data_IF_783599153109
#
_entry.id   IF_783599153109
#
_cell.length_a   1.000
_cell.length_b   1.000
_cell.length_c   1.000
_cell.angle_alpha   90.00
_cell.angle_beta   90.00
_cell.angle_gamma   90.00
#
_symmetry.space_group_name_H-M   'P 1'
#
loop_
_entity.id
_entity.type
_entity.pdbx_description
1 polymer ?
#
# COMPACT_ATOMS: atom_id res chain seq x y z
N UNK A 1 6.48 37.06 6.46
CA UNK A 1 5.71 36.43 5.34
C UNK A 1 5.40 37.32 4.11
N UNK A 2 5.60 36.97 3.16
CA UNK A 2 4.80 37.51 1.90
C UNK A 2 3.80 36.67 1.78
N UNK A 3 2.19 37.52 1.86
CA UNK A 3 1.20 36.79 1.66
C UNK A 3 0.85 37.58 0.21
N UNK A 4 0.92 37.09 -1.07
CA UNK A 4 0.03 38.13 -2.18
C UNK A 4 -1.26 37.10 -2.29
N UNK A 5 -2.51 38.08 -1.91
CA UNK A 5 -3.73 37.54 -2.15
C UNK A 5 -4.09 37.94 -3.59
N UNK A 6 -4.11 37.17 -4.39
CA UNK A 6 -4.60 37.47 -5.25
C UNK A 6 -5.98 36.60 -6.00
N UNK A 7 -6.94 36.58 -6.41
CA UNK A 7 -8.08 35.77 -6.83
C UNK A 7 -7.55 34.92 -8.21
N UNK A 8 -7.26 33.88 -7.95
CA UNK A 8 -6.68 32.72 -8.77
C UNK A 8 -7.17 31.67 -9.26
N UNK A 9 -7.28 31.45 -10.41
CA UNK A 9 -8.29 30.32 -10.91
C UNK A 9 -7.41 29.19 -10.83
N UNK A 10 -6.27 28.55 -10.85
CA UNK A 10 -5.56 27.87 -10.71
C UNK A 10 -4.77 28.50 -9.69
N UNK A 11 -4.51 27.26 -8.33
CA UNK A 11 -3.23 27.30 -8.08
C UNK A 11 -2.25 26.26 -7.66
N UNK A 12 -1.15 26.28 -7.91
CA UNK A 12 0.29 25.71 -8.02
C UNK A 12 0.69 25.52 -6.61
N UNK A 13 0.93 24.17 -5.68
CA UNK A 13 1.63 24.38 -4.92
C UNK A 13 2.69 22.48 -5.15
N UNK A 14 3.81 23.75 -4.92
CA UNK A 14 5.12 22.57 -5.21
C UNK A 14 5.83 22.45 -4.45
N UNK A 15 5.87 21.01 -3.87
CA UNK A 15 6.61 20.17 -2.36
C UNK A 15 6.04 21.21 -1.39
N UNK A 16 4.94 22.15 -0.96
CA UNK A 16 4.40 22.94 -0.40
C UNK A 16 4.31 21.91 0.85
N UNK A 17 4.06 20.49 1.51
CA UNK A 17 3.50 19.62 2.14
C UNK A 17 4.32 18.66 2.71
N UNK A 18 6.23 18.91 2.11
CA UNK A 18 6.96 18.36 2.05
C UNK A 18 8.17 18.95 3.49
N UNK A 19 7.03 19.88 3.63
CA UNK A 19 8.24 20.90 4.83
C UNK A 19 7.37 20.09 6.49
N UNK A 20 8.84 19.91 7.17
CA UNK A 20 8.66 19.18 8.59
C UNK A 20 7.92 20.16 9.60
N UNK A 21 7.45 21.13 9.30
CA UNK A 21 6.48 22.31 10.16
C UNK A 21 4.80 21.93 10.24
N UNK A 22 4.38 20.84 10.70
CA UNK A 22 3.11 20.52 10.86
C UNK A 22 1.88 21.89 10.87
N UNK A 23 2.33 22.75 11.60
CA UNK A 23 1.62 23.72 11.51
C UNK A 23 1.34 24.69 10.01
N UNK A 24 2.61 24.69 9.15
CA UNK A 24 2.48 25.18 7.78
C UNK A 24 1.85 24.23 6.97
N UNK A 25 2.15 22.92 7.41
CA UNK A 25 1.45 22.01 6.21
C UNK A 25 -0.14 22.27 6.40
N UNK A 26 -0.47 21.66 7.42
CA UNK A 26 -2.10 22.22 8.11
C UNK A 26 -2.98 23.88 7.62
N UNK A 27 -1.86 24.88 7.35
CA UNK A 27 -2.74 26.21 6.57
C UNK A 27 -2.43 25.44 4.97
N UNK A 28 -1.93 25.20 4.63
CA UNK A 28 -1.53 24.50 3.08
C UNK A 28 -2.31 23.85 3.17
N UNK A 29 -3.09 23.06 3.81
CA UNK A 29 -4.22 21.89 3.48
C UNK A 29 -5.39 23.30 3.17
N UNK A 30 -5.64 23.66 4.60
CA UNK A 30 -6.97 24.60 4.52
C UNK A 30 -6.39 25.42 3.17
N UNK A 31 -6.07 25.82 2.88
CA UNK A 31 -6.10 26.53 1.49
C UNK A 31 -6.17 25.61 0.00
N UNK A 32 -5.59 24.79 0.12
CA UNK A 32 -6.35 23.64 -0.71
C UNK A 32 -7.11 23.47 -1.10
N UNK A 33 -8.05 23.03 0.51
CA UNK A 33 -9.47 22.74 0.66
C UNK A 33 -10.67 23.62 0.08
N UNK A 34 -10.33 25.28 0.25
CA UNK A 34 -10.70 26.72 0.31
C UNK A 34 -10.91 26.52 -1.53
N UNK A 35 -10.14 26.59 -2.14
CA UNK A 35 -9.46 26.38 -3.38
C UNK A 35 -10.55 25.19 -3.87
N UNK A 36 -10.59 24.17 -3.72
CA UNK A 36 -10.86 23.45 -4.39
C UNK A 36 -12.69 22.87 -4.21
N UNK A 37 -13.54 23.77 -3.02
CA UNK A 37 -14.53 24.13 -2.82
C UNK A 37 -15.05 24.89 -2.89
N UNK A 38 -14.21 26.06 -3.82
CA UNK A 38 -14.52 27.07 -4.51
C UNK A 38 -14.87 26.70 -6.09
N UNK A 39 -14.40 25.71 -6.23
CA UNK A 39 -14.69 24.57 -8.09
C UNK A 39 -13.45 25.50 -8.67
N UNK A 40 -11.96 25.70 -8.04
CA UNK A 40 -10.85 26.02 -9.18
C UNK A 40 -9.94 24.80 -9.04
N UNK A 41 -9.39 25.08 -10.02
CA UNK A 41 -8.49 24.48 -10.21
C UNK A 41 -7.03 24.33 -9.34
N UNK A 42 -6.38 22.89 -8.76
CA UNK A 42 -5.60 22.95 -8.04
C UNK A 42 -4.62 21.90 -8.29
N UNK A 43 -3.03 22.43 -8.63
CA UNK A 43 -2.04 21.28 -8.95
C UNK A 43 -1.16 21.29 -7.81
N UNK A 44 -1.15 20.06 -7.18
CA UNK A 44 0.54 19.48 -6.57
C UNK A 44 1.17 19.12 -6.92
N UNK A 45 2.66 19.13 -6.65
CA UNK A 45 3.39 18.41 -6.97
C UNK A 45 3.89 17.78 -5.66
N UNK A 46 4.05 17.04 -5.09
CA UNK A 46 4.99 15.86 -4.14
C UNK A 46 5.07 14.72 -4.61
N UNK A 47 6.15 14.14 -3.42
CA UNK A 47 6.55 12.94 -3.62
C UNK A 47 5.15 11.82 -2.73
N UNK A 48 4.28 12.85 -1.64
CA UNK A 48 4.02 11.69 -1.01
C UNK A 48 2.32 11.30 -1.76
N UNK A 49 2.20 10.39 -1.56
CA UNK A 49 1.11 9.07 -2.30
C UNK A 49 -0.07 9.44 -1.90
N UNK A 50 -0.14 9.42 -0.13
CA UNK A 50 -1.24 9.80 0.15
C UNK A 50 -2.22 10.24 0.31
N UNK A 51 -1.06 12.33 -0.04
CA UNK A 51 -1.68 12.94 -0.19
C UNK A 51 -1.74 13.41 -1.84
N UNK A 52 -1.31 12.53 -3.13
CA UNK A 52 -2.30 12.81 -4.13
C UNK A 52 -3.34 11.62 -4.37
N UNK A 53 -3.59 10.64 -3.54
CA UNK A 53 -4.65 9.79 -3.24
C UNK A 53 -5.61 10.54 -2.71
N UNK A 54 -5.11 10.83 -1.98
CA UNK A 54 -6.29 11.94 -0.76
C UNK A 54 -7.04 12.84 -1.40
N UNK A 55 -6.22 13.85 -2.05
CA UNK A 55 -6.72 15.26 -2.37
C UNK A 55 -6.87 15.33 -3.76
N UNK A 56 -6.30 14.76 -4.96
CA UNK A 56 -6.33 14.65 -6.23
C UNK A 56 -7.51 13.83 -6.88
N UNK A 57 -8.44 14.57 -7.87
CA UNK A 57 -8.99 13.63 -8.50
C UNK A 57 -8.49 12.84 -9.93
N UNK A 58 -7.12 13.80 -10.11
CA UNK A 58 -6.19 12.84 -10.95
C UNK A 58 -4.71 12.99 -10.89
N UNK A 59 -3.90 11.97 -11.28
CA UNK A 59 -2.58 12.28 -11.15
C UNK A 59 -1.84 12.26 -12.59
N UNK A 60 -0.28 12.54 -12.65
CA UNK A 60 0.02 12.70 -13.79
C UNK A 60 1.76 11.61 -12.90
N UNK A 61 1.72 10.94 -13.68
CA UNK A 61 3.10 10.41 -12.77
C UNK A 61 4.68 10.34 -13.61
N UNK A 62 5.58 11.49 -12.98
CA UNK A 62 7.06 11.54 -13.84
C UNK A 62 7.69 11.29 -13.10
N UNK A 63 8.71 10.54 -13.96
CA UNK A 63 10.16 9.46 -13.87
C UNK A 63 10.74 9.78 -15.26
N UNK A 64 12.40 10.29 -14.80
CA UNK A 64 13.18 10.38 -15.69
C UNK A 64 13.35 11.42 -16.15
N UNK A 65 12.17 12.61 -16.06
CA UNK A 65 11.67 13.80 -16.85
C UNK A 65 10.51 13.18 -17.71
N UNK A 66 9.96 11.78 -17.61
CA UNK A 66 8.67 11.11 -18.63
C UNK A 66 7.70 10.97 -18.28
N UNK A 67 6.76 11.47 -18.78
CA UNK A 67 5.48 10.80 -18.14
C UNK A 67 5.25 9.67 -18.10
N UNK A 68 5.11 8.79 -17.08
CA UNK A 68 4.91 7.18 -17.26
C UNK A 68 3.41 6.89 -17.28
N UNK A 69 2.60 8.32 -16.25
CA UNK A 69 1.23 7.42 -16.95
C UNK A 69 -0.04 8.74 -16.27
N UNK A 70 -1.16 8.64 -16.75
CA UNK A 70 -1.90 9.88 -16.42
C UNK A 70 -3.02 9.11 -15.94
N UNK A 71 -3.89 9.48 -15.24
CA UNK A 71 -5.25 8.77 -14.65
C UNK A 71 -5.96 9.01 -13.62
N UNK A 72 -6.92 8.06 -12.65
CA UNK A 72 -7.43 8.60 -11.70
C UNK A 72 -6.07 8.57 -10.30
N UNK A 73 -5.99 9.13 -9.65
CA UNK A 73 -4.77 9.12 -8.03
C UNK A 73 -5.05 8.15 -7.90
N UNK A 74 -5.61 6.94 -7.56
CA UNK A 74 -5.73 5.92 -7.32
C UNK A 74 -4.83 4.88 -8.37
N UNK A 75 -5.04 4.99 -9.44
CA UNK A 75 -4.39 4.79 -10.28
C UNK A 75 -3.20 4.55 -10.50
N UNK A 76 -2.96 6.17 -10.68
CA UNK A 76 -1.39 5.82 -10.59
C UNK A 76 -0.34 5.89 -9.31
N UNK A 77 -1.34 6.24 -8.37
CA UNK A 77 -0.67 5.95 -6.95
C UNK A 77 -0.09 4.31 -6.87
N UNK A 78 -1.23 3.80 -7.14
CA UNK A 78 -0.46 2.33 -7.32
C UNK A 78 0.31 1.83 -8.17
N UNK A 79 0.64 2.51 -9.35
CA UNK A 79 1.27 2.32 -10.45
C UNK A 79 3.34 3.14 -9.67
N UNK A 80 3.05 4.62 -8.68
CA UNK A 80 3.98 4.76 -7.88
C UNK A 80 4.54 4.24 -7.10
N UNK A 81 3.66 3.57 -6.59
CA UNK A 81 3.99 2.30 -5.30
C UNK A 81 4.63 1.23 -5.40
N UNK A 82 4.46 0.89 -7.12
CA UNK A 82 5.04 -0.77 -7.73
C UNK A 82 6.64 -0.53 -7.89
N UNK A 83 6.74 1.16 -8.50
CA UNK A 83 8.40 1.78 -8.94
C UNK A 83 8.80 1.74 -8.38
N UNK A 84 8.34 2.94 -6.69
CA UNK A 84 9.06 3.21 -5.66
C UNK A 84 10.23 1.73 -4.83
N UNK A 85 8.97 0.64 -4.63
CA UNK A 85 9.53 -0.74 -4.39
C UNK A 85 10.79 -1.18 -5.09
N UNK A 86 10.29 -1.19 -6.33
CA UNK A 86 11.36 -1.47 -7.60
C UNK A 86 12.95 -0.56 -7.48
N UNK A 87 12.29 0.99 -7.18
CA UNK A 87 13.80 1.31 -6.72
C UNK A 87 14.43 1.51 -5.77
N UNK A 88 13.55 1.22 -4.70
CA UNK A 88 14.75 1.51 -3.51
C UNK A 88 15.60 -0.02 -3.17
N UNK A 89 14.55 -1.25 -4.23
CA UNK A 89 15.90 -2.36 -4.27
C UNK A 89 16.76 -2.26 -5.17
N UNK A 90 17.16 -1.03 -6.16
CA UNK A 90 17.98 -0.85 -7.03
C UNK A 90 19.16 -0.13 -6.37
N UNK A 91 18.63 0.91 -5.62
CA UNK A 91 19.65 1.64 -4.61
C UNK A 91 20.57 1.46 -3.76
N UNK A 92 20.16 0.39 -2.80
CA UNK A 92 20.13 -0.26 -1.77
C UNK A 92 21.77 -1.38 -2.40
N UNK A 93 22.07 -1.11 -3.96
CA UNK A 93 22.92 -2.21 -4.90
C UNK A 93 24.22 -1.27 -5.06
N UNK A 94 24.21 0.20 -5.14
CA UNK A 94 24.85 1.07 -5.57
C UNK A 94 25.69 1.49 -4.27
N UNK A 95 24.93 1.59 -3.20
CA UNK A 95 26.04 1.87 -1.95
C UNK A 95 26.91 1.06 -1.13
N UNK A 96 26.60 -0.77 -1.99
CA UNK A 96 27.99 -1.90 -1.60
C UNK A 96 28.84 -1.76 -2.62
N UNK A 97 29.08 -0.88 -3.36
CA UNK A 97 29.99 -0.64 -4.49
C UNK A 97 31.14 0.89 -4.60
N UNK A 98 31.57 0.87 -3.73
CA UNK A 98 32.84 1.26 -3.63
C UNK A 98 34.00 0.28 -3.78
N UNK A 99 34.05 -0.08 -4.84
CA UNK A 99 35.85 -0.22 -5.28
C UNK A 99 35.18 -1.32 -7.21
N UNK A 100 35.47 0.09 -7.98
CA UNK A 100 36.59 -0.72 -8.81
C UNK A 100 36.02 0.33 -10.11
N UNK A 101 37.05 0.93 -10.88
CA UNK A 101 36.80 1.76 -12.29
C UNK A 101 37.06 0.33 -13.26
N UNK A 102 36.81 0.39 -14.47
CA UNK A 102 36.74 0.99 -15.66
C UNK A 102 35.68 0.32 -16.82
N UNK A 103 35.12 1.11 -17.77
CA UNK A 103 35.15 0.97 -19.32
C UNK A 103 33.71 0.05 -19.63
N UNK A 104 32.94 0.99 -19.93
CA UNK A 104 31.79 0.95 -20.67
C UNK A 104 31.34 -0.70 -21.26
N UNK A 105 30.04 -0.76 -21.05
CA UNK A 105 29.19 -1.02 -22.21
C UNK A 105 27.49 -0.33 -21.76
N UNK A 106 26.79 0.52 -22.65
CA UNK A 106 25.46 1.12 -22.61
C UNK A 106 24.81 -0.59 -22.85
N UNK A 107 24.27 -0.53 -21.45
CA UNK A 107 22.88 -1.19 -21.39
C UNK A 107 21.50 -0.30 -21.43
N UNK A 108 20.73 -0.69 -22.33
CA UNK A 108 19.29 -0.19 -23.16
C UNK A 108 18.79 -0.09 -21.70
N UNK A 109 18.20 1.17 -21.71
CA UNK A 109 16.92 0.84 -20.69
C UNK A 109 16.12 0.69 -21.16
N UNK A 110 15.60 -1.01 -20.58
CA UNK A 110 14.38 -1.27 -21.21
C UNK A 110 13.48 -0.64 -20.02
N UNK A 111 13.06 -0.47 -19.71
CA UNK A 111 11.86 0.32 -18.97
C UNK A 111 10.75 -0.77 -19.01
N UNK A 112 11.13 -1.71 -18.19
CA UNK A 112 10.28 -2.42 -17.67
C UNK A 112 9.16 -1.99 -17.76
N UNK A 113 8.04 -1.65 -18.34
CA UNK A 113 6.65 -1.51 -18.48
C UNK A 113 5.85 -3.16 -17.40
N UNK A 114 5.90 -2.92 -16.28
CA UNK A 114 4.72 -3.70 -15.60
C UNK A 114 3.47 -3.51 -15.86
N UNK A 115 2.42 -3.87 -16.86
CA UNK A 115 1.43 -3.80 -17.13
C UNK A 115 1.73 -5.48 -15.92
N UNK A 116 0.94 -5.96 -15.46
CA UNK A 116 0.80 -6.66 -14.52
C UNK A 116 1.08 -8.08 -15.27
N UNK A 117 2.04 -8.90 -15.27
CA UNK A 117 2.45 -9.75 -16.38
C UNK A 117 1.29 -10.93 -16.25
N UNK A 118 0.28 -10.93 -15.75
CA UNK A 118 -0.98 -11.53 -15.36
C UNK A 118 -0.71 -13.36 -15.60
N UNK A 119 0.35 -13.93 -15.11
CA UNK A 119 0.74 -15.31 -15.26
C UNK A 119 0.16 -15.25 -13.91
N UNK A 120 -0.24 -15.20 -13.14
CA UNK A 120 -1.14 -15.59 -11.84
C UNK A 120 -1.88 -14.38 -11.59
N UNK A 121 -3.14 -14.54 -11.73
CA UNK A 121 -4.61 -13.46 -11.64
C UNK A 121 -5.70 -14.19 -9.99
N UNK A 122 -6.01 -12.90 -9.44
CA UNK A 122 -7.01 -12.70 -8.58
C UNK A 122 -8.43 -12.98 -9.42
N UNK A 123 -9.14 -14.52 -9.13
CA UNK A 123 -10.17 -14.30 -9.56
C UNK A 123 -11.80 -13.75 -8.45
N UNK A 124 -11.42 -14.14 -7.53
CA UNK A 124 -12.34 -13.83 -5.94
C UNK A 124 -11.37 -13.37 -5.01
N UNK A 125 -11.90 -12.31 -4.16
CA UNK A 125 -11.16 -12.07 -2.95
C UNK A 125 -12.70 -11.53 -2.24
N UNK A 126 -12.77 -12.07 -0.79
CA UNK A 126 -13.43 -12.46 -0.08
C UNK A 126 -13.58 -12.41 1.33
N UNK A 127 -13.81 -11.64 2.12
CA UNK A 127 -13.87 -11.57 3.68
C UNK A 127 -14.85 -12.51 4.10
N UNK A 128 -14.66 -13.36 5.01
CA UNK A 128 -15.36 -14.44 5.45
C UNK A 128 -15.35 -14.12 7.05
N UNK A 129 -16.74 -15.25 7.38
CA UNK A 129 -16.87 -15.98 8.73
C UNK A 129 -16.29 -17.14 8.72
N UNK A 130 -16.44 -17.58 10.27
CA UNK A 130 -15.66 -18.56 10.48
C UNK A 130 -16.54 -20.23 9.95
N UNK A 131 -17.75 -19.49 9.24
CA UNK A 131 -18.80 -21.01 8.58
C UNK A 131 -19.22 -20.17 6.77
N UNK A 132 -18.01 -19.32 7.05
CA UNK A 132 -17.39 -19.10 5.43
C UNK A 132 -18.78 -18.31 4.76
N UNK A 133 -19.45 -17.35 6.05
CA UNK A 133 -20.09 -16.85 5.16
C UNK A 133 -19.81 -14.84 5.12
N UNK A 134 -19.75 -14.54 3.81
CA UNK A 134 -19.87 -13.17 3.52
C UNK A 134 -19.69 -11.85 4.82
N UNK A 135 -18.02 -11.41 4.62
CA UNK A 135 -18.62 -10.60 6.07
C UNK A 135 -18.07 -8.42 5.24
N UNK A 136 -19.46 -7.98 5.52
CA UNK A 136 -19.29 -6.75 5.38
C UNK A 136 -18.93 -5.13 6.20
N UNK A 137 -19.20 -6.29 7.56
CA UNK A 137 -19.20 -5.81 8.90
C UNK A 137 -18.73 -6.63 9.70
N UNK A 138 -17.85 -6.71 10.68
CA UNK A 138 -16.92 -7.14 11.45
C UNK A 138 -16.85 -6.49 12.99
N UNK A 139 -16.96 -7.31 13.96
CA UNK A 139 -16.62 -7.53 15.54
C UNK A 139 -15.22 -7.39 16.05
N UNK A 140 -15.14 -6.40 16.58
CA UNK A 140 -13.29 -6.26 17.22
C UNK A 140 -13.04 -8.05 17.78
N UNK A 141 -12.55 -7.87 17.33
CA UNK A 141 -11.84 -9.41 17.95
C UNK A 141 -12.05 -10.85 17.57
N UNK A 142 -13.38 -10.78 16.07
CA UNK A 142 -13.69 -11.37 15.35
C UNK A 142 -12.69 -12.46 14.52
N UNK A 143 -12.69 -14.01 14.68
CA UNK A 143 -12.42 -14.55 14.23
C UNK A 143 -12.40 -14.71 12.74
N UNK A 144 -11.79 -14.06 11.40
CA UNK A 144 -11.82 -13.97 10.04
C UNK A 144 -10.75 -14.82 8.81
N UNK A 145 -11.44 -14.62 7.75
CA UNK A 145 -11.01 -15.65 6.64
C UNK A 145 -11.11 -14.67 5.80
N UNK A 146 -9.52 -14.26 5.03
CA UNK A 146 -9.27 -13.64 3.51
C UNK A 146 -9.19 -14.09 2.97
N UNK A 147 -9.82 -15.04 1.78
CA UNK A 147 -10.06 -15.60 1.07
C UNK A 147 -9.48 -15.36 -0.27
N UNK A 148 -8.26 -15.63 -0.72
CA UNK A 148 -8.11 -15.67 -2.41
C UNK A 148 -8.14 -16.36 -3.30
N UNK A 149 -9.18 -16.62 -4.20
CA UNK A 149 -9.01 -17.59 -5.35
C UNK A 149 -7.91 -17.11 -6.53
N UNK A 150 -7.28 -17.57 -6.71
CA UNK A 150 -6.26 -17.37 -7.98
C UNK A 150 -6.21 -18.40 -9.17
N UNK A 151 -5.75 -18.02 -10.61
CA UNK A 151 -5.75 -18.49 -11.20
C UNK A 151 -4.75 -19.06 -11.96
N UNK A 152 -3.45 -20.03 -12.23
CA UNK A 152 -2.57 -19.95 -12.80
C UNK A 152 -2.89 -19.63 -14.51
N UNK A 153 -2.40 -18.64 -15.35
CA UNK A 153 -2.22 -18.97 -16.97
C UNK A 153 -0.91 -19.17 -17.22
N UNK A 154 0.23 -19.17 -16.39
CA UNK A 154 1.72 -19.83 -16.73
C UNK A 154 2.08 -20.93 -15.94
N UNK A 155 2.54 -21.85 -15.82
CA UNK A 155 3.85 -22.50 -14.89
C UNK A 155 4.71 -21.63 -14.14
N UNK A 156 4.37 -21.15 -12.68
CA UNK A 156 4.97 -20.47 -11.54
C UNK A 156 5.89 -21.17 -10.62
N UNK A 157 6.76 -20.89 -10.45
CA UNK A 157 7.84 -21.89 -9.91
C UNK A 157 7.91 -21.87 -8.30
N UNK A 158 7.62 -20.07 -7.64
CA UNK A 158 7.54 -19.23 -6.72
C UNK A 158 6.36 -18.52 -7.02
N UNK A 159 5.25 -18.40 -5.76
CA UNK A 159 4.32 -17.07 -6.01
C UNK A 159 4.55 -16.48 -4.99
N UNK A 160 4.65 -14.87 -4.46
CA UNK A 160 4.15 -14.05 -3.51
C UNK A 160 3.19 -14.12 -3.69
N UNK A 161 2.08 -13.84 -2.27
CA UNK A 161 0.80 -13.26 -1.88
C UNK A 161 0.90 -12.45 -0.75
N UNK A 162 0.30 -11.30 -0.71
CA UNK A 162 0.29 -10.26 0.44
C UNK A 162 -1.28 -9.43 0.20
N UNK A 163 -1.36 -8.96 1.37
CA UNK A 163 -2.68 -8.28 1.65
C UNK A 163 -2.07 -7.10 2.60
N UNK A 164 -2.65 -6.03 2.27
CA UNK A 164 -3.47 -4.48 2.92
C UNK A 164 -4.17 -4.28 3.56
N UNK A 165 -4.47 -4.17 4.84
CA UNK A 165 -5.41 -3.41 5.26
C UNK A 165 -5.28 -1.60 5.16
N UNK A 166 -6.38 -0.89 4.92
CA UNK A 166 -5.99 0.47 4.87
C UNK A 166 -7.48 0.91 5.62
N UNK A 167 -6.84 2.49 5.65
CA UNK A 167 -8.48 2.76 6.53
C UNK A 167 -8.92 3.65 5.53
N UNK A 168 -9.87 4.42 5.88
CA UNK A 168 -10.59 5.49 4.85
C UNK A 168 -9.68 6.00 4.37
N UNK A 169 -8.36 6.59 4.53
CA UNK A 169 -7.27 7.77 4.03
C UNK A 169 -7.17 6.74 3.53
N UNK A 170 -6.74 5.64 3.39
CA UNK A 170 -6.02 5.13 1.92
C UNK A 170 -5.20 4.53 2.86
N UNK A 171 -4.59 4.80 4.23
CA UNK A 171 -3.03 4.45 5.15
C UNK A 171 -3.02 2.77 5.25
N UNK A 172 -2.05 2.45 5.08
CA UNK A 172 -1.57 0.67 5.30
C UNK A 172 -1.51 0.87 6.72
N UNK A 173 -2.55 0.16 7.68
CA UNK A 173 -2.43 -0.34 8.76
C UNK A 173 -1.71 -1.71 8.94
N UNK A 174 -2.42 -2.35 7.93
CA UNK A 174 -1.60 -3.83 8.09
C UNK A 174 -1.31 -4.36 7.02
N UNK A 175 0.40 -5.04 7.07
CA UNK A 175 0.65 -5.35 6.14
C UNK A 175 0.74 -7.27 6.18
N UNK A 176 0.83 -8.17 5.22
CA UNK A 176 1.34 -9.42 5.62
C UNK A 176 1.61 -9.76 4.71
N UNK A 177 2.20 -10.72 3.97
CA UNK A 177 2.58 -11.74 3.01
C UNK A 177 3.31 -13.25 3.67
N UNK A 178 3.31 -14.08 2.21
CA UNK A 178 3.50 -15.38 2.66
C UNK A 178 4.65 -15.41 3.10
N UNK A 179 5.64 -14.56 2.55
CA UNK A 179 7.29 -14.75 3.00
C UNK A 179 7.49 -14.34 4.53
N UNK A 180 6.72 -13.58 5.37
CA UNK A 180 6.99 -12.62 6.39
C UNK A 180 5.91 -14.09 7.37
N UNK A 181 4.92 -14.95 6.71
CA UNK A 181 4.75 -15.63 7.67
C UNK A 181 5.26 -16.82 7.49
N UNK A 182 6.54 -16.98 6.85
CA UNK A 182 7.97 -18.06 6.58
C UNK A 182 6.87 -19.54 5.77
N UNK A 183 6.14 -19.11 5.14
CA UNK A 183 5.23 -19.58 3.73
C UNK A 183 5.45 -20.09 2.24
N UNK A 184 6.19 -20.71 1.60
CA UNK A 184 6.57 -21.09 0.41
C UNK A 184 5.42 -21.81 -0.37
N UNK A 185 5.15 -20.85 -1.23
CA UNK A 185 4.09 -21.35 -1.96
C UNK A 185 4.79 -21.15 -4.03
N UNK A 186 5.17 -22.94 -4.40
CA UNK A 186 5.73 -23.65 -4.92
C UNK A 186 5.28 -24.00 -6.11
N UNK A 187 5.17 -24.26 -7.50
CA UNK A 187 4.96 -24.94 -8.30
C UNK A 187 3.64 -25.16 -8.66
N UNK A 188 3.64 -23.67 -9.20
CA UNK A 188 2.07 -23.44 -9.78
C UNK A 188 1.92 -24.16 -11.52
N UNK A 189 0.33 -25.18 -11.27
CA UNK A 189 0.96 -25.33 -12.89
C UNK A 189 -0.44 -24.53 -13.46
N UNK A 190 -0.06 -24.29 -14.77
CA UNK A 190 -0.50 -23.43 -15.75
C UNK A 190 -1.95 -24.30 -15.82
N UNK A 191 -3.17 -23.21 -16.03
CA UNK A 191 -4.86 -23.68 -15.42
C UNK A 191 -5.10 -24.18 -14.45
N UNK A 192 -4.36 -24.26 -13.81
CA UNK A 192 -5.13 -24.50 -12.21
C UNK A 192 -5.46 -23.12 -11.62
N UNK A 193 -6.69 -23.58 -10.74
CA UNK A 193 -7.15 -22.66 -9.61
C UNK A 193 -6.87 -22.93 -8.45
N UNK A 194 -6.40 -22.21 -7.39
CA UNK A 194 -5.90 -22.16 -6.20
C UNK A 194 -6.54 -21.46 -5.14
N UNK A 195 -6.92 -21.69 -3.79
CA UNK A 195 -7.87 -21.28 -2.74
C UNK A 195 -6.32 -20.97 -1.82
N UNK A 196 -6.32 -19.68 -0.95
CA UNK A 196 -5.61 -19.54 -0.18
C UNK A 196 -6.42 -18.24 0.91
N UNK A 197 -6.55 -18.96 2.03
CA UNK A 197 -6.93 -18.52 3.31
C UNK A 197 -6.43 -17.81 4.39
N UNK A 198 -6.27 -16.99 4.47
CA UNK A 198 -5.59 -15.83 5.66
C UNK A 198 -7.04 -16.25 6.62
N UNK A 199 -5.94 -17.16 7.66
CA UNK A 199 -6.98 -16.67 9.33
C UNK A 199 -6.22 -15.72 10.40
N UNK A 200 -6.93 -15.04 10.35
CA UNK A 200 -6.56 -14.04 11.52
C UNK A 200 -7.63 -13.50 12.34
N UNK A 201 -7.41 -12.35 13.31
CA UNK A 201 -8.41 -12.13 14.15
C UNK A 201 -8.64 -10.16 14.07
N UNK A 202 -9.51 -9.93 13.96
CA UNK A 202 -9.56 -8.20 13.65
C UNK A 202 -9.89 -7.38 14.81
N UNK A 203 -8.35 -7.42 15.03
CA UNK A 203 -8.08 -6.50 16.46
C UNK A 203 -7.86 -4.98 15.80
N UNK A 204 -8.69 -4.61 15.09
CA UNK A 204 -8.65 -2.88 14.40
C UNK A 204 -9.55 -2.21 15.31
N UNK A 205 -9.52 -0.99 15.75
CA UNK A 205 -10.27 0.40 16.00
C UNK A 205 -11.48 0.47 15.04
N UNK A 206 -13.15 0.78 15.84
CA UNK A 206 -13.78 0.92 15.09
C UNK A 206 -13.62 1.63 13.78
N UNK A 207 -14.77 1.32 12.31
CA UNK A 207 -14.04 2.42 11.45
C UNK A 207 -14.37 2.00 10.24
N UNK A 208 -14.17 2.43 8.97
CA UNK A 208 -13.97 1.75 7.80
C UNK A 208 -12.85 1.48 7.41
N UNK A 209 -12.90 0.22 6.27
CA UNK A 209 -11.47 -0.40 5.94
C UNK A 209 -11.60 -0.51 4.48
N UNK A 210 -10.31 -1.17 4.11
CA UNK A 210 -10.02 -1.67 2.75
C UNK A 210 -9.18 -2.93 2.70
N UNK A 211 -9.74 -3.67 1.96
CA UNK A 211 -8.02 -4.43 1.83
C UNK A 211 -7.89 -4.62 0.43
N UNK A 212 -6.37 -4.35 0.53
CA UNK A 212 -5.48 -4.41 -0.86
C UNK A 212 -5.13 -5.40 -1.05
N UNK A 213 -4.79 -6.46 -2.63
CA UNK A 213 -3.93 -7.52 -2.57
C UNK A 213 -3.45 -7.57 -3.61
N UNK A 214 -2.16 -8.45 -3.61
CA UNK A 214 -0.88 -8.68 -4.90
C UNK A 214 -0.75 -9.63 -4.94
N UNK A 215 -0.07 -10.68 -6.12
CA UNK A 215 0.64 -11.12 -6.42
C UNK A 215 1.93 -10.76 -7.53
N UNK A 216 2.85 -11.42 -6.73
CA UNK A 216 3.95 -11.49 -7.57
C UNK A 216 4.78 -12.79 -8.02
N UNK A 217 5.89 -12.69 -8.47
CA UNK A 217 6.68 -13.28 -8.68
C UNK A 217 7.89 -13.46 -8.00
N UNK A 218 8.59 -13.88 -7.02
CA UNK A 218 10.03 -13.43 -6.12
C UNK A 218 11.17 -13.30 -7.47
N UNK A 219 11.74 -12.51 -7.85
CA UNK A 219 12.61 -12.53 -8.79
C UNK A 219 14.04 -12.70 -7.43
N UNK A 220 14.10 -11.90 -6.50
CA UNK A 220 15.54 -11.52 -5.72
C UNK A 220 14.76 -10.87 -4.49
N UNK A 221 14.57 -11.94 -3.63
CA UNK A 221 14.17 -11.21 -2.37
C UNK A 221 15.31 -10.82 -1.32
N UNK A 222 16.51 -10.91 -1.67
CA UNK A 222 17.04 -10.45 -0.71
C UNK A 222 16.83 -8.78 -1.28
N UNK A 223 17.01 -8.27 -2.56
CA UNK A 223 17.14 -7.35 -3.49
C UNK A 223 15.21 -6.70 -3.21
N UNK A 224 14.81 -7.19 -2.90
CA UNK A 224 13.27 -7.14 -2.70
C UNK A 224 12.54 -6.83 -4.45
N UNK A 225 13.34 -7.30 -5.04
CA UNK A 225 12.81 -7.61 -6.71
C UNK A 225 11.87 -8.60 -6.90
N UNK A 226 10.46 -7.94 -7.65
CA UNK A 226 9.69 -9.12 -7.90
C UNK A 226 8.66 -8.62 -9.11
N UNK A 227 8.04 -9.53 -9.68
CA UNK A 227 7.26 -9.29 -10.87
C UNK A 227 6.28 -9.42 -10.68
N UNK A 228 5.63 -8.44 -10.74
CA UNK A 228 4.13 -7.87 -10.48
C UNK A 228 3.12 -8.99 -11.24
N UNK A 229 2.32 -9.50 -10.45
CA UNK A 229 1.57 -10.88 -11.34
C UNK A 229 0.38 -9.85 -11.80
N UNK A 230 -0.20 -9.77 -10.32
CA UNK A 230 -1.79 -9.14 -10.63
C UNK A 230 -1.92 -8.34 -9.46
N UNK A 231 -2.70 -7.16 -8.93
CA UNK A 231 -3.09 -6.23 -7.85
C UNK A 231 -4.18 -6.05 -7.76
N UNK A 232 -4.74 -5.72 -6.74
CA UNK A 232 -6.51 -5.15 -6.85
C UNK A 232 -6.09 -4.30 -5.40
N UNK A 233 -6.14 -2.88 -5.84
CA UNK A 233 -6.19 -1.86 -4.62
C UNK A 233 -7.23 -1.53 -3.84
N UNK A 234 -8.41 -1.90 -4.07
CA UNK A 234 -9.78 -2.25 -3.27
C UNK A 234 -10.44 -3.61 -3.31
N UNK A 235 -10.30 -4.33 -3.15
CA UNK A 235 -10.48 -5.90 -2.84
C UNK A 235 -11.80 -5.78 -2.16
N UNK A 236 -11.86 -5.63 -1.10
CA UNK A 236 -12.77 -5.79 -0.22
C UNK A 236 -13.37 -4.75 0.66
N UNK A 237 -14.34 -3.82 0.75
CA UNK A 237 -14.53 -2.81 1.66
C UNK A 237 -15.14 -3.08 3.13
N UNK A 238 -15.18 -2.98 3.86
CA UNK A 238 -15.84 -3.24 5.23
C UNK A 238 -15.43 -2.52 6.31
N UNK A 239 -16.69 -2.94 7.30
CA UNK A 239 -16.62 -1.92 8.78
C UNK A 239 -16.37 -2.89 10.13
N UNK A 240 -15.42 -2.02 11.02
CA UNK A 240 -15.53 -3.21 11.98
C UNK A 240 -16.53 -1.85 13.23
N UNK A 241 -17.36 -2.89 13.73
CA UNK A 241 -18.03 -2.41 15.18
C UNK A 241 -17.11 -1.79 16.20
N UNK A 242 -17.70 -1.03 17.17
CA UNK A 242 -17.59 -0.67 18.33
C UNK A 242 -16.90 -1.42 19.02
N UNK A 243 -15.78 -1.73 20.19
CA UNK A 243 -15.04 -2.31 21.02
C UNK A 243 -16.04 -2.46 21.92
N UNK A 244 -16.95 -3.54 22.48
CA UNK A 244 -17.61 -3.54 23.85
C UNK A 244 -16.65 -3.66 25.22
N UNK A 245 -17.18 -2.92 26.22
CA UNK A 245 -16.06 -2.40 26.95
C UNK A 245 -15.26 -1.50 27.14
N UNK A 246 -14.16 -1.31 26.62
CA UNK A 246 -13.31 -0.28 26.53
C UNK A 246 -13.14 -0.07 25.42
N UNK A 247 -12.56 1.58 25.17
CA UNK A 247 -12.22 1.92 23.85
C UNK A 247 -10.91 2.17 23.73
N UNK A 248 -10.51 1.95 22.44
CA UNK A 248 -8.94 1.41 21.90
C UNK A 248 -8.77 3.07 21.51
N UNK A 249 -7.77 3.75 21.55
CA UNK A 249 -7.46 4.80 20.92
C UNK A 249 -6.50 4.94 20.18
N UNK A 250 -5.61 3.64 19.99
CA UNK A 250 -5.11 3.59 18.48
C UNK A 250 -5.56 2.76 17.50
N UNK A 251 -4.98 2.72 16.21
CA UNK A 251 -5.55 2.04 15.17
C UNK A 251 -5.47 0.30 15.13
N UNK A 252 -4.83 -0.15 16.02
CA UNK A 252 -4.16 -1.62 16.16
C UNK A 252 -4.04 -1.93 17.64
N UNK A 253 -4.48 -3.26 18.13
CA UNK A 253 -4.29 -3.26 19.54
C UNK A 253 -3.28 -4.45 19.27
N UNK A 254 -2.14 -4.33 20.15
CA UNK A 254 -1.33 -5.65 20.33
C UNK A 254 -1.56 -6.34 21.57
N UNK A 255 -1.05 -7.77 21.44
CA UNK A 255 -1.61 -8.35 22.62
C UNK A 255 -0.10 -8.09 23.70
N UNK A 256 -0.71 -8.02 24.79
CA UNK A 256 0.25 -7.53 26.01
C UNK A 256 0.36 -8.83 26.82
N UNK A 257 1.74 -8.68 27.55
CA UNK A 257 1.46 -9.68 28.96
C UNK A 257 1.74 -8.72 30.08
N UNK A 258 1.38 -8.43 30.76
CA UNK A 258 1.63 -7.67 31.99
C UNK A 258 2.25 -8.43 33.11
N UNK A 259 3.87 -7.97 33.24
CA UNK A 259 3.80 -8.39 34.37
C UNK A 259 4.11 -7.33 35.84
N UNK A 260 3.40 -7.50 36.75
CA UNK A 260 3.59 -6.32 37.82
C UNK A 260 4.23 -6.85 39.29
N UNK A 261 5.59 -6.50 39.22
CA UNK A 261 6.57 -6.97 41.05
C UNK A 261 6.51 -5.94 41.69
N UNK A 262 6.24 -5.90 42.41
CA UNK A 262 6.56 -4.94 43.80
C UNK A 262 7.81 -4.92 44.14
N UNK A 263 8.39 -3.18 44.21
CA UNK A 263 9.89 -3.46 44.04
C UNK A 263 10.26 -3.54 45.82
N UNK A 264 9.66 -3.48 46.43
CA UNK A 264 9.91 -3.87 47.96
C UNK A 264 10.76 -5.33 48.01
N UNK A 265 10.23 -6.42 47.58
CA UNK A 265 10.43 -7.31 47.48
C UNK A 265 12.08 -7.82 45.87
N UNK A 266 12.30 -7.12 45.67
CA UNK A 266 13.78 -7.26 44.60
C UNK A 266 14.93 -7.16 45.82
N UNK A 267 15.37 -8.46 46.58
CA UNK A 267 16.56 -8.85 46.64
C UNK A 267 17.81 -9.10 45.88
#
# INVERSE_FOLDING_TARGET
SVSIHANRDILLMDEVLAVGDSNFQSKCLEEFNKYRDMGRTVIIVTHDILVVQRYCDRAMLLRDGKIVKIGSADDVGDIYISQNISDNAKKMQDDDSLDKEDGKRRHKNNVIQCGAIRKVMFEKIELLDSNEKKLSLVKYDQPVILRLVIVANDNVKNLAFGYHIRDSSGLDIVYSDNIIENFKFTNLKKGQQYIIDWKFKMSLIQGSYKIACALSIPIDLKKSIVDMCDFVGSAVNFQVYPREGSFLYGKVHLDNNINIINHENIN
#
